data_IF_731783630310
#
_entry.id   IF_731783630310
#
_cell.length_a   1.000
_cell.length_b   1.000
_cell.length_c   1.000
_cell.angle_alpha   90.00
_cell.angle_beta   90.00
_cell.angle_gamma   90.00
#
_symmetry.space_group_name_H-M   'P 1'
#
loop_
_entity.id
_entity.type
_entity.pdbx_description
1 polymer ?
#
# COMPACT_ATOMS: atom_id res chain seq x y z
N UNK A 1 -11.70 -22.77 30.60
CA UNK A 1 -10.45 -21.53 30.57
C UNK A 1 -10.32 -21.56 29.22
N UNK A 2 -10.97 -20.36 28.43
CA UNK A 2 -10.58 -19.49 27.69
C UNK A 2 -8.67 -19.74 26.91
N UNK A 3 -8.21 -20.51 26.18
CA UNK A 3 -6.70 -20.39 25.86
C UNK A 3 -6.25 -19.16 25.06
N UNK A 4 -5.77 -18.93 25.68
CA UNK A 4 -5.10 -17.20 25.30
C UNK A 4 -4.29 -17.66 24.01
N UNK A 5 -4.71 -17.82 22.85
CA UNK A 5 -4.29 -17.29 21.63
C UNK A 5 -3.46 -16.62 21.81
N UNK A 6 -1.86 -17.39 21.22
CA UNK A 6 -0.77 -15.93 21.03
C UNK A 6 -1.12 -15.78 19.74
N UNK A 7 -0.61 -14.11 19.45
CA UNK A 7 -0.59 -14.36 17.88
C UNK A 7 0.58 -14.52 17.29
N UNK A 8 0.39 -15.09 15.97
CA UNK A 8 1.64 -15.94 15.30
C UNK A 8 2.52 -14.48 14.86
N UNK A 9 3.69 -14.68 14.77
CA UNK A 9 5.10 -13.50 14.82
C UNK A 9 5.37 -14.15 13.05
N UNK A 10 5.49 -12.49 12.66
CA UNK A 10 6.30 -12.48 11.35
C UNK A 10 6.76 -13.45 10.63
N UNK A 11 7.83 -14.35 11.55
CA UNK A 11 8.92 -15.26 10.75
C UNK A 11 7.86 -16.71 10.59
N UNK A 12 6.94 -16.98 11.37
CA UNK A 12 5.89 -18.11 11.61
C UNK A 12 4.83 -17.72 10.42
N UNK A 13 4.30 -16.57 10.30
CA UNK A 13 3.57 -15.88 8.87
C UNK A 13 4.22 -16.41 7.72
N UNK A 14 5.16 -16.14 7.66
CA UNK A 14 6.42 -15.93 6.21
C UNK A 14 6.81 -17.65 5.89
N UNK A 15 6.93 -18.14 7.51
CA UNK A 15 7.13 -19.94 7.15
C UNK A 15 5.59 -20.73 6.59
N UNK A 16 4.34 -19.87 7.07
CA UNK A 16 3.21 -20.85 6.22
C UNK A 16 3.05 -20.17 4.73
N UNK A 17 3.18 -19.31 4.50
CA UNK A 17 3.17 -18.44 3.38
C UNK A 17 4.21 -19.06 2.39
N UNK A 18 5.06 -19.99 2.65
CA UNK A 18 5.84 -20.56 1.89
C UNK A 18 5.09 -22.26 1.81
N UNK A 19 4.47 -22.20 2.61
CA UNK A 19 4.12 -23.51 2.30
C UNK A 19 2.72 -23.34 1.31
N UNK A 20 2.16 -22.37 0.88
CA UNK A 20 1.18 -22.03 -0.04
C UNK A 20 1.20 -23.07 -0.98
N UNK A 21 0.19 -23.72 -1.90
CA UNK A 21 0.09 -23.90 -2.98
C UNK A 21 -0.15 -22.62 -4.08
N UNK A 22 0.15 -23.15 -5.45
CA UNK A 22 0.28 -21.93 -6.33
C UNK A 22 -1.16 -21.02 -6.11
N UNK A 23 -2.16 -22.29 -6.00
CA UNK A 23 -3.63 -21.26 -6.10
C UNK A 23 -3.86 -20.69 -4.70
N UNK A 24 -3.50 -20.91 -4.15
CA UNK A 24 -3.01 -20.61 -2.50
C UNK A 24 -2.95 -19.63 -2.14
N UNK A 25 -1.27 -19.27 -2.75
CA UNK A 25 -0.61 -18.18 -2.96
C UNK A 25 -1.03 -17.10 -4.13
N UNK A 26 -1.98 -17.85 -5.02
CA UNK A 26 -1.98 -16.36 -6.30
C UNK A 26 -3.31 -15.89 -5.56
N UNK A 27 -3.95 -16.79 -4.76
CA UNK A 27 -5.55 -15.74 -3.92
C UNK A 27 -5.06 -15.09 -2.55
N UNK A 28 -3.68 -15.45 -1.97
CA UNK A 28 -3.32 -14.92 -0.99
C UNK A 28 -2.48 -13.76 -1.32
N UNK A 29 -2.20 -13.82 -2.57
CA UNK A 29 -1.35 -12.51 -2.98
C UNK A 29 -2.63 -11.45 -3.59
N UNK A 30 -3.41 -11.94 -4.06
CA UNK A 30 -4.58 -10.78 -4.29
C UNK A 30 -5.35 -10.39 -3.37
N UNK A 31 -5.55 -11.20 -2.24
CA UNK A 31 -6.26 -10.40 -1.34
C UNK A 31 -5.01 -9.45 -0.36
N UNK A 32 -3.69 -9.52 -0.38
CA UNK A 32 -2.75 -8.78 0.00
C UNK A 32 -2.61 -7.63 -0.79
N UNK A 33 -2.62 -7.41 -2.21
CA UNK A 33 -2.61 -6.32 -3.18
C UNK A 33 -4.29 -5.13 -2.82
N UNK A 34 -5.22 -6.21 -2.09
CA UNK A 34 -6.71 -4.66 -2.31
C UNK A 34 -5.98 -4.19 -1.10
N UNK A 35 -5.44 -5.43 0.18
CA UNK A 35 -5.66 -4.97 1.59
C UNK A 35 -4.45 -3.61 1.34
N UNK A 36 -3.49 -3.64 1.00
CA UNK A 36 -1.98 -2.78 1.05
C UNK A 36 -2.47 -1.69 -0.16
N UNK A 37 -3.51 -1.92 -1.14
CA UNK A 37 -3.94 -0.52 -2.05
C UNK A 37 -4.72 0.36 -0.82
N UNK A 38 -5.70 -0.46 -0.07
CA UNK A 38 -6.47 0.37 1.15
C UNK A 38 -5.26 1.19 1.86
N UNK A 39 -4.52 0.92 2.47
CA UNK A 39 -3.86 1.15 3.37
C UNK A 39 -3.11 2.41 2.76
N UNK A 40 -2.58 2.02 1.41
CA UNK A 40 -2.08 3.24 0.81
C UNK A 40 -2.94 4.62 0.33
N UNK A 41 -3.70 4.03 -0.15
CA UNK A 41 -5.13 5.03 -0.08
C UNK A 41 -5.29 6.11 1.11
N UNK A 42 -5.48 5.17 2.23
CA UNK A 42 -5.87 5.96 3.49
C UNK A 42 -4.51 7.02 4.10
N UNK A 43 -3.39 6.40 3.87
CA UNK A 43 -2.19 7.45 4.15
C UNK A 43 -2.04 8.30 3.02
N UNK A 44 -2.29 8.20 1.77
CA UNK A 44 -2.37 9.40 0.68
C UNK A 44 -3.05 10.39 1.32
N UNK A 45 -4.24 10.03 1.58
CA UNK A 45 -5.67 10.90 1.88
C UNK A 45 -5.05 11.99 3.65
N UNK A 46 -4.00 10.93 4.60
CA UNK A 46 -3.96 11.95 5.85
C UNK A 46 -2.61 12.87 4.74
N UNK A 47 -1.71 12.54 3.95
CA UNK A 47 -0.76 13.34 3.65
C UNK A 47 -0.67 14.38 2.66
N UNK A 48 -2.10 14.23 2.08
CA UNK A 48 -2.78 15.53 1.42
C UNK A 48 -3.79 16.51 2.52
N UNK A 49 -4.23 15.94 3.71
CA UNK A 49 -4.89 16.49 4.66
C UNK A 49 -4.19 17.45 5.18
N UNK A 50 -2.76 16.76 5.41
CA UNK A 50 -1.58 17.46 6.06
C UNK A 50 -1.07 18.26 5.54
N UNK A 51 -0.87 19.15 3.54
CA UNK A 51 -0.14 19.42 3.30
C UNK A 51 1.07 19.15 2.70
N UNK A 52 1.71 17.72 2.61
CA UNK A 52 3.12 17.40 2.62
C UNK A 52 3.06 16.90 0.87
N UNK A 53 2.20 17.11 0.29
CA UNK A 53 2.43 16.91 -1.15
C UNK A 53 2.19 18.43 -1.74
N UNK A 54 1.76 19.33 -1.37
CA UNK A 54 1.45 20.70 -1.88
C UNK A 54 2.71 21.09 -2.57
N UNK A 55 4.00 21.18 -2.12
CA UNK A 55 5.37 21.23 -2.60
C UNK A 55 5.23 20.72 -4.14
N UNK A 56 4.61 19.73 -4.42
CA UNK A 56 4.74 18.74 -5.56
C UNK A 56 3.77 19.21 -6.81
N UNK A 57 2.63 19.25 -5.82
CA UNK A 57 1.21 19.75 -6.88
C UNK A 57 1.60 21.35 -7.03
N UNK A 58 2.45 22.42 -6.46
CA UNK A 58 3.06 23.73 -6.95
C UNK A 58 4.06 23.50 -7.89
N UNK A 59 5.17 22.21 -7.89
CA UNK A 59 5.86 22.18 -8.76
C UNK A 59 5.34 21.81 -10.26
N UNK A 60 4.58 20.90 -10.24
CA UNK A 60 3.85 20.49 -11.25
C UNK A 60 2.88 21.69 -11.85
N UNK A 61 2.17 22.45 -11.13
CA UNK A 61 1.81 23.61 -11.93
C UNK A 61 2.58 24.45 -12.60
N UNK A 62 3.68 24.35 -12.21
CA UNK A 62 5.23 25.53 -12.30
C UNK A 62 5.55 24.47 -13.69
N UNK A 63 5.52 23.53 -13.65
CA UNK A 63 5.81 23.15 -15.12
C UNK A 63 5.08 22.59 -16.14
N UNK A 64 3.57 22.57 -16.00
CA UNK A 64 2.71 23.14 -16.83
C UNK A 64 3.04 24.24 -17.56
N UNK A 65 2.94 25.63 -16.60
CA UNK A 65 2.30 26.71 -17.04
C UNK A 65 3.95 27.18 -17.93
N UNK A 66 5.05 26.54 -17.57
CA UNK A 66 6.16 26.90 -18.19
C UNK A 66 6.22 26.38 -19.56
N UNK A 67 5.61 24.65 -20.02
CA UNK A 67 5.97 24.00 -21.31
C UNK A 67 6.89 22.87 -21.08
N UNK A 68 7.22 22.57 -19.50
CA UNK A 68 7.80 21.74 -19.32
C UNK A 68 7.83 19.97 -19.02
N UNK A 69 6.38 20.18 -19.43
CA UNK A 69 5.41 19.17 -19.55
C UNK A 69 4.98 18.21 -21.19
N UNK A 70 4.65 17.25 -21.67
CA UNK A 70 4.25 16.95 -22.44
C UNK A 70 2.48 16.39 -22.20
N UNK A 71 1.74 16.29 -23.24
CA UNK A 71 0.61 15.80 -23.08
C UNK A 71 0.45 14.60 -23.22
N UNK A 72 -0.56 13.58 -22.51
CA UNK A 72 -0.22 12.08 -22.32
C UNK A 72 -0.56 11.55 -23.66
#
# INVERSE_FOLDING_TARGET
MLGIIRPMSLAELEKEVLKLSSGELSAFTRWLDDYTARSWDDQLEQDVAAGKLDRFAQKADEDFETGRCTEL
#
